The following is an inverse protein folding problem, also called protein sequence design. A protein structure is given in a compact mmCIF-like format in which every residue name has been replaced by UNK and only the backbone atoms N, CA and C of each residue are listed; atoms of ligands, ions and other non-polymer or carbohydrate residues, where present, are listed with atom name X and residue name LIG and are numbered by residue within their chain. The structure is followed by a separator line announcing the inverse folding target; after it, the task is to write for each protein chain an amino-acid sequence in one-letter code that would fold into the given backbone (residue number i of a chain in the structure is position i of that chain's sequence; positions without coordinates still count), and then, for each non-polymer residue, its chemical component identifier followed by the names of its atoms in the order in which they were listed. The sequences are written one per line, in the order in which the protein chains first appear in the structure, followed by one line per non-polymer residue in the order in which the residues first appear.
data_IF_459945879792
#
_entry.id   IF_459945879792
#
_cell.length_a   1.000
_cell.length_b   1.000
_cell.length_c   1.000
_cell.angle_alpha   90.00
_cell.angle_beta   90.00
_cell.angle_gamma   90.00
#
_symmetry.space_group_name_H-M   'P 1'
#
loop_
_entity.id
_entity.type
_entity.pdbx_description
1 polymer ?
#
# COMPACT_ATOMS: atom_id res chain seq x y z
N UNK A 1 -5.64 0.88 -4.10
CA UNK A 1 -6.87 1.48 -5.04
C UNK A 1 -6.71 2.05 -4.00
N UNK A 2 -6.72 3.93 -4.53
CA UNK A 2 -7.02 4.84 -3.03
C UNK A 2 -8.83 5.16 -2.77
N UNK A 3 -9.69 4.87 -3.55
CA UNK A 3 -10.76 5.03 -3.37
C UNK A 3 -11.96 3.40 -3.24
N UNK A 4 -12.80 2.93 -2.77
CA UNK A 4 -13.91 2.25 -2.43
C UNK A 4 -14.91 2.97 -2.46
N UNK A 5 -15.89 2.12 -3.43
CA UNK A 5 -17.11 2.22 -3.29
C UNK A 5 -17.83 2.32 -1.75
N UNK A 6 -18.88 3.51 -1.33
CA UNK A 6 -19.64 3.37 0.04
C UNK A 6 -20.49 2.04 -0.02
N UNK A 7 -20.91 1.78 -1.29
CA UNK A 7 -21.43 0.29 -1.40
C UNK A 7 -20.63 -0.93 -1.26
N UNK A 8 -19.55 -1.00 -1.48
CA UNK A 8 -18.53 -2.47 -1.44
C UNK A 8 -17.77 -1.97 -0.13
N UNK A 9 -17.78 -1.00 0.84
CA UNK A 9 -17.26 -0.71 2.04
C UNK A 9 -17.54 -1.47 3.21
N UNK A 10 -18.51 -1.97 3.38
CA UNK A 10 -19.12 -2.81 4.45
C UNK A 10 -19.28 -2.16 6.04
N UNK A 11 -19.13 -0.90 5.51
CA UNK A 11 -19.44 0.07 6.70
C UNK A 11 -18.10 1.02 7.77
N UNK A 12 -17.09 0.31 6.55
CA UNK A 12 -15.94 0.94 6.73
C UNK A 12 -15.78 2.25 7.50
N UNK A 13 -14.86 2.59 8.77
CA UNK A 13 -14.95 4.45 8.90
C UNK A 13 -13.84 4.96 8.07
N UNK A 14 -13.80 5.96 7.84
CA UNK A 14 -13.42 7.35 6.90
C UNK A 14 -11.91 7.21 7.59
N UNK A 15 -11.03 7.24 6.62
CA UNK A 15 -9.71 7.26 6.87
C UNK A 15 -9.10 8.53 6.23
N UNK A 16 -8.60 9.26 6.50
CA UNK A 16 -7.65 10.79 5.88
C UNK A 16 -5.94 10.04 4.89
N UNK A 17 -6.59 11.14 4.34
CA UNK A 17 -5.03 10.28 3.37
C UNK A 17 -3.69 11.03 4.30
N UNK A 18 -2.83 10.28 4.19
CA UNK A 18 -1.41 10.71 4.70
C UNK A 18 -1.01 11.93 4.23
N UNK A 19 -0.63 12.76 4.57
CA UNK A 19 0.10 14.06 4.34
C UNK A 19 1.19 14.23 3.17
N UNK A 20 2.25 12.63 2.88
CA UNK A 20 2.71 12.70 2.15
C UNK A 20 2.34 12.16 1.35
N UNK A 21 1.17 11.49 0.48
CA UNK A 21 0.38 10.97 -0.19
C UNK A 21 -0.46 11.55 -0.93
N UNK A 22 -0.97 13.03 0.03
CA UNK A 22 -2.10 14.02 -0.56
C UNK A 22 -1.19 15.37 -0.09
N UNK A 23 -0.43 16.31 -0.60
CA UNK A 23 0.61 16.75 0.27
C UNK A 23 -0.43 17.98 -0.20
N UNK A 24 -1.07 18.34 -1.38
CA UNK A 24 -1.70 19.55 -1.79
C UNK A 24 -3.25 19.25 -1.16
N UNK A 25 -3.43 18.27 -0.72
CA UNK A 25 -5.06 18.01 -0.45
C UNK A 25 -5.79 17.64 -2.11
N UNK A 26 -5.33 17.19 -2.92
CA UNK A 26 -6.23 16.92 -3.95
C UNK A 26 -7.01 15.90 -4.12
N UNK A 27 -6.60 14.39 -3.26
CA UNK A 27 -6.66 13.32 -3.24
C UNK A 27 -8.32 13.22 -1.91
N UNK A 28 -8.27 14.14 -1.31
CA UNK A 28 -9.54 14.88 -0.02
C UNK A 28 -10.29 15.35 -0.85
N UNK A 29 -10.04 16.35 -2.09
CA UNK A 29 -11.03 17.13 -2.90
C UNK A 29 -11.76 16.28 -3.74
N UNK A 30 -11.28 15.41 -3.72
CA UNK A 30 -12.09 14.18 -4.95
C UNK A 30 -12.65 12.41 -4.27
N UNK A 31 -13.29 12.96 -2.98
CA UNK A 31 -13.78 12.49 -2.02
C UNK A 31 -15.04 12.83 -2.37
N UNK A 32 -15.80 12.07 -3.01
CA UNK A 32 -17.62 12.26 -3.45
C UNK A 32 -18.25 10.99 -2.15
N UNK A 33 -19.37 11.60 -2.32
CA UNK A 33 -20.15 10.93 -0.68
C UNK A 33 -20.33 9.30 -1.40
N UNK A 34 -19.96 9.27 -2.60
CA UNK A 34 -20.30 7.86 -3.12
C UNK A 34 -19.13 7.14 -2.86
N UNK A 35 -17.48 7.56 -2.59
CA UNK A 35 -16.52 7.01 -2.36
C UNK A 35 -15.60 7.30 -1.10
N UNK A 36 -15.25 6.07 -0.40
CA UNK A 36 -14.99 6.18 0.51
C UNK A 36 -13.05 5.98 0.65
N UNK A 37 -12.14 6.55 1.45
CA UNK A 37 -11.01 5.90 1.84
C UNK A 37 -10.68 5.93 3.24
N UNK A 38 -10.86 3.97 3.20
CA UNK A 38 -10.82 3.36 4.37
C UNK A 38 -9.61 2.88 4.56
N UNK A 39 -9.48 2.24 5.87
CA UNK A 39 -8.12 1.51 6.26
C UNK A 39 -7.80 0.72 5.55
N UNK A 40 -8.36 0.03 4.69
CA UNK A 40 -8.25 -0.90 3.85
C UNK A 40 -7.99 -0.90 2.21
N UNK A 41 -8.17 0.53 2.16
CA UNK A 41 -7.01 1.46 1.44
C UNK A 41 -5.87 1.77 1.36
N UNK A 42 -5.18 1.81 2.62
CA UNK A 42 -4.57 2.28 2.92
C UNK A 42 -2.82 0.91 2.67
N UNK A 43 -2.24 1.46 1.90
CA UNK A 43 -1.04 0.79 1.90
C UNK A 43 0.48 0.84 2.60
N UNK A 44 1.11 -0.32 4.09
CA UNK A 44 1.84 -0.02 4.42
C UNK A 44 2.91 -0.14 3.85
N UNK A 45 4.05 1.24 3.85
CA UNK A 45 5.25 0.92 3.49
C UNK A 45 6.67 0.90 4.45
N UNK A 46 7.34 -0.05 4.26
CA UNK A 46 8.74 -0.06 4.81
C UNK A 46 9.86 -0.21 4.41
N UNK A 47 11.28 -0.27 4.76
CA UNK A 47 12.51 -0.04 4.60
C UNK A 47 12.71 -1.34 5.53
N UNK A 48 13.55 -2.32 4.75
CA UNK A 48 15.09 -2.76 5.65
C UNK A 48 15.68 -2.30 6.45
N UNK A 49 16.42 -2.13 7.01
CA UNK A 49 17.69 -1.75 7.31
C UNK A 49 18.23 -2.56 8.08
N UNK A 50 19.19 -3.11 7.63
CA UNK A 50 20.44 -3.84 8.67
C UNK A 50 21.30 -2.93 9.29
N UNK A 51 21.42 -3.02 10.54
CA UNK A 51 22.37 -2.16 11.42
C UNK A 51 23.75 -3.40 11.62
N UNK A 52 24.70 -2.74 11.51
CA UNK A 52 26.23 -3.45 11.05
C UNK A 52 27.16 -2.87 12.14
N UNK A 53 27.15 -3.58 13.35
CA UNK A 53 28.18 -3.36 13.92
C UNK A 53 29.64 -4.62 13.99
N UNK A 54 30.86 -4.10 13.56
CA UNK A 54 31.89 -4.87 12.88
C UNK A 54 31.38 -6.07 12.45
N UNK A 55 31.47 -5.87 11.34
CA UNK A 55 30.94 -7.19 10.11
C UNK A 55 29.76 -8.30 10.73
N UNK A 56 29.15 -7.70 11.84
CA UNK A 56 27.81 -8.50 12.19
C UNK A 56 26.77 -7.75 12.24
N UNK A 57 25.62 -8.78 11.17
CA UNK A 57 24.22 -7.64 11.62
C UNK A 57 23.73 -8.05 13.22
N UNK A 58 23.98 -6.71 13.67
CA UNK A 58 23.41 -6.34 15.28
C UNK A 58 22.04 -6.13 15.26
N UNK A 59 21.26 -5.64 14.28
CA UNK A 59 19.77 -5.31 14.64
C UNK A 59 19.44 -5.53 12.92
N UNK A 60 18.22 -5.77 13.00
CA UNK A 60 16.50 -5.75 11.86
C UNK A 60 15.77 -4.85 12.30
N UNK A 61 15.76 -2.99 11.43
CA UNK A 61 14.34 -2.41 11.56
C UNK A 61 14.26 -2.44 10.41
N UNK A 62 12.35 -1.77 10.91
CA UNK A 62 11.98 -1.78 9.84
C UNK A 62 11.18 -0.12 9.64
N UNK A 63 11.66 0.77 9.59
CA UNK A 63 10.94 2.10 9.31
C UNK A 63 9.85 2.40 8.27
N UNK A 64 9.35 3.44 8.60
CA UNK A 64 8.49 3.53 7.42
C UNK A 64 9.10 4.33 6.51
N UNK A 65 8.39 3.83 5.17
CA UNK A 65 8.97 4.45 3.90
C UNK A 65 7.61 4.86 3.47
N UNK A 66 8.49 5.53 2.06
CA UNK A 66 7.10 6.13 1.35
C UNK A 66 6.84 5.49 -0.72
N UNK A 67 5.83 5.46 -1.11
CA UNK A 67 5.56 4.90 -1.77
C UNK A 67 6.47 5.20 -3.12
N UNK A 68 7.00 6.24 -3.05
CA UNK A 68 8.13 6.69 -4.57
C UNK A 68 9.67 6.54 -4.14
N UNK A 69 9.76 5.71 -2.81
CA UNK A 69 10.99 4.96 -2.46
C UNK A 69 11.21 3.81 -3.82
N UNK A 70 10.55 3.21 -3.86
CA UNK A 70 10.20 1.91 -4.58
C UNK A 70 10.16 2.23 -6.06
N UNK A 71 11.08 1.14 -6.76
CA UNK A 71 11.63 1.53 -8.38
C UNK A 71 11.49 0.13 -8.79
N UNK A 72 11.83 -0.04 -10.50
CA UNK A 72 11.35 -1.62 -11.15
C UNK A 72 13.01 -1.50 -11.11
N UNK A 73 12.88 -3.36 -10.50
CA UNK A 73 13.96 -4.05 -10.29
C UNK A 73 14.12 -4.30 -8.86
N UNK A 74 13.63 -3.33 -7.75
CA UNK A 74 13.84 -3.66 -6.27
C UNK A 74 13.25 -4.57 -6.16
N UNK A 75 13.97 -5.89 -4.57
CA UNK A 75 13.69 -6.40 -4.54
C UNK A 75 12.67 -6.05 -3.09
N UNK A 76 11.24 -6.96 -3.02
CA UNK A 76 10.52 -6.37 -2.22
C UNK A 76 9.90 -7.61 -1.53
N UNK A 77 9.19 -7.70 0.05
CA UNK A 77 8.38 -8.17 0.27
C UNK A 77 7.20 -7.44 0.16
N UNK A 78 6.03 -8.82 -0.31
CA UNK A 78 4.78 -7.96 -0.35
C UNK A 78 3.52 -8.81 0.31
N UNK A 79 2.52 -8.49 1.14
CA UNK A 79 1.43 -8.60 1.74
C UNK A 79 0.09 -8.23 0.69
N UNK A 80 -0.09 -9.22 0.29
CA UNK A 80 -1.62 -8.78 -1.13
C UNK A 80 -2.67 -10.23 -0.32
N UNK A 81 -4.01 -9.89 -0.79
CA UNK A 81 -4.97 -10.51 -0.73
C UNK A 81 -5.42 -10.20 -2.21
N UNK A 82 -6.01 -11.86 -2.44
CA UNK A 82 -7.11 -11.69 -3.56
C UNK A 82 -8.05 -12.09 -3.04
N UNK A 83 -9.28 -11.54 -3.82
CA UNK A 83 -10.54 -10.95 -3.22
C UNK A 83 -11.06 -11.46 -4.43
N UNK A 84 -12.59 -11.74 -4.43
CA UNK A 84 -13.49 -12.85 -5.61
C UNK A 84 -14.48 -11.84 -5.20
N UNK A 85 -15.07 -11.37 -6.11
CA UNK A 85 -16.49 -10.73 -6.43
C UNK A 85 -17.26 -11.63 -7.84
N UNK A 86 -18.59 -11.96 -6.81
CA UNK A 86 -19.70 -12.42 -8.73
C UNK A 86 -20.01 -11.02 -8.90
N UNK A 87 -19.68 -11.19 -10.50
CA UNK A 87 -20.48 -10.55 -10.81
C UNK A 87 -21.77 -10.59 -11.79
N UNK A 88 -23.07 -9.52 -12.25
CA UNK A 88 -23.93 -10.21 -13.36
C UNK A 88 -23.49 -11.18 -14.26
N UNK A 89 -23.98 -11.77 -14.98
CA UNK A 89 -23.82 -12.96 -16.05
C UNK A 89 -23.04 -14.04 -15.35
N UNK A 90 -22.95 -14.75 -13.92
CA UNK A 90 -21.76 -15.49 -13.82
C UNK A 90 -20.14 -15.38 -13.99
N UNK A 91 -19.93 -14.49 -14.25
CA UNK A 91 -18.16 -13.55 -14.23
C UNK A 91 -17.94 -13.75 -12.88
N UNK A 92 -16.85 -14.28 -12.45
CA UNK A 92 -16.03 -13.83 -11.38
C UNK A 92 -15.18 -13.29 -11.50
N UNK A 93 -15.02 -11.84 -10.89
CA UNK A 93 -13.73 -10.42 -10.73
C UNK A 93 -13.07 -11.30 -9.86
N UNK A 94 -11.54 -11.51 -10.25
CA UNK A 94 -10.60 -11.74 -9.27
C UNK A 94 -10.06 -9.96 -9.15
N UNK A 95 -9.50 -9.47 -8.07
CA UNK A 95 -9.02 -8.60 -7.17
C UNK A 95 -7.86 -8.29 -6.67
N UNK A 96 -6.13 -8.14 -7.18
CA UNK A 96 -5.54 -8.01 -5.99
C UNK A 96 -5.41 -6.69 -5.43
N UNK A 97 -5.15 -7.13 -4.00
CA UNK A 97 -5.23 -5.60 -3.01
C UNK A 97 -3.59 -5.98 -2.13
N UNK A 98 -3.02 -5.10 -2.73
CA UNK A 98 -2.09 -5.27 -1.74
C UNK A 98 -2.26 -4.57 -0.32
N UNK A 99 -1.16 -4.91 0.67
CA UNK A 99 -1.48 -3.97 1.64
C UNK A 99 -0.29 -3.97 2.95
N UNK A 100 0.84 -4.08 2.46
CA UNK A 100 2.20 -3.73 2.39
C UNK A 100 3.27 -4.04 1.53
N UNK A 101 4.01 -3.59 1.61
CA UNK A 101 5.56 -3.49 0.93
C UNK A 101 6.56 -3.09 2.07
N UNK A 102 7.35 -3.57 1.09
CA UNK A 102 9.09 -3.86 2.27
C UNK A 102 9.69 -4.01 1.21
N UNK A 103 10.56 -2.93 1.28
CA UNK A 103 11.94 -2.56 0.37
C UNK A 103 12.74 -3.69 1.07
N UNK A 104 13.17 -4.93 0.88
CA UNK A 104 14.49 -5.74 0.92
C UNK A 104 16.28 -5.50 0.76
N UNK A 105 15.83 -5.27 -0.57
CA UNK A 105 17.20 -4.41 -1.59
C UNK A 105 16.63 -3.73 -3.16
N UNK A 106 17.64 -2.83 -3.13
CA UNK A 106 17.75 -1.94 -3.88
C UNK A 106 18.99 -2.05 -4.98
N UNK A 107 19.77 -3.08 -5.05
CA UNK A 107 20.92 -3.26 -5.40
C UNK A 107 21.05 -3.25 -7.59
N UNK A 108 19.50 -3.96 -7.30
CA UNK A 108 18.84 -4.17 -8.93
C UNK A 108 18.06 -2.91 -9.34
N UNK A 109 17.73 -2.17 -9.06
CA UNK A 109 17.10 -0.83 -9.06
C UNK A 109 17.41 -0.24 -10.38
N UNK A 110 16.16 -0.23 -11.57
CA UNK A 110 16.74 0.53 -12.82
C UNK A 110 16.24 2.02 -12.30
N UNK A 111 17.34 2.51 -13.44
CA UNK A 111 17.05 3.95 -13.28
C UNK A 111 16.77 4.69 -14.66
#
# INVERSE_FOLDING_TARGET
RLFTSKLDANNEDRVEFHDRLDPTGDLEKLKTDQLIHSQDNVVRYYKCDLETESESVSAVTYPTAIPGMFKIGDIVEMQASLITRSTCQHKIKVMCRLHVLTLLDNSFTRV
#
